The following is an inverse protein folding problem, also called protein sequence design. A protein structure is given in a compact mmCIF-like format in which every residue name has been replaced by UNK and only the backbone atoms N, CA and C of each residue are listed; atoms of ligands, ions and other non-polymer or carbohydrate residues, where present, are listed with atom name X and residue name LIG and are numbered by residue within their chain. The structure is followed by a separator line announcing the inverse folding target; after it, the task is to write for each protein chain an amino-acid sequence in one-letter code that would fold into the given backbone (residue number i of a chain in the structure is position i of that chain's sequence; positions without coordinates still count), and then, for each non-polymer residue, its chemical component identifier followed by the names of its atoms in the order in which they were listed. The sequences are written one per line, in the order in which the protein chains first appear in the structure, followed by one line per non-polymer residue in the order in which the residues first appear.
data_IF_062522096030
#
_entry.id   IF_062522096030
#
_cell.length_a   1.000
_cell.length_b   1.000
_cell.length_c   1.000
_cell.angle_alpha   90.00
_cell.angle_beta   90.00
_cell.angle_gamma   90.00
#
_symmetry.space_group_name_H-M   'P 1'
#
loop_
_entity.id
_entity.type
_entity.pdbx_description
1 polymer ?
#
# COMPACT_ATOMS: atom_id res chain seq x y z
N UNK A 1 -17.55 -72.61 -23.06
CA UNK A 1 -18.97 -73.63 -22.70
C UNK A 1 -20.14 -73.02 -22.09
N UNK A 2 -21.33 -73.00 -22.46
CA UNK A 2 -22.52 -72.68 -21.45
C UNK A 2 -23.07 -71.17 -20.87
N UNK A 3 -23.95 -70.57 -21.02
CA UNK A 3 -25.04 -69.82 -20.64
C UNK A 3 -25.89 -70.72 -20.35
N UNK A 4 -27.14 -70.56 -19.54
CA UNK A 4 -28.14 -69.54 -19.61
C UNK A 4 -28.61 -69.09 -17.69
N UNK A 5 -29.70 -68.66 -17.49
CA UNK A 5 -30.70 -68.17 -17.88
C UNK A 5 -31.37 -67.25 -17.15
N UNK A 6 -32.69 -66.66 -17.31
CA UNK A 6 -33.68 -66.44 -16.47
C UNK A 6 -33.88 -66.02 -15.06
N UNK A 7 -34.98 -65.80 -14.45
CA UNK A 7 -35.87 -64.75 -14.91
C UNK A 7 -36.50 -63.57 -13.75
N UNK A 8 -37.39 -62.74 -14.04
CA UNK A 8 -38.52 -62.15 -13.65
C UNK A 8 -38.59 -61.27 -13.00
N UNK A 9 -39.37 -60.41 -13.47
CA UNK A 9 -39.84 -58.93 -12.90
C UNK A 9 -40.77 -59.26 -11.53
N UNK A 10 -40.56 -58.25 -11.09
CA UNK A 10 -41.87 -57.75 -10.09
C UNK A 10 -41.98 -55.88 -10.13
N UNK A 11 -43.05 -55.51 -10.72
CA UNK A 11 -43.11 -54.46 -10.16
C UNK A 11 -43.84 -53.26 -9.33
N UNK A 12 -43.71 -52.47 -8.66
CA UNK A 12 -44.13 -51.52 -7.68
C UNK A 12 -43.89 -50.44 -6.96
N UNK A 13 -44.38 -49.53 -7.82
CA UNK A 13 -45.27 -48.18 -7.45
C UNK A 13 -44.58 -47.78 -6.58
N UNK A 14 -44.43 -46.25 -7.50
CA UNK A 14 -44.34 -44.84 -6.80
C UNK A 14 -44.42 -44.24 -5.55
N UNK A 15 -43.10 -43.23 -4.90
CA UNK A 15 -43.24 -42.41 -4.20
C UNK A 15 -42.35 -41.42 -4.46
N UNK A 16 -42.52 -40.48 -4.59
CA UNK A 16 -42.02 -39.14 -5.50
C UNK A 16 -41.86 -38.03 -3.78
N UNK A 17 -40.23 -38.51 -3.08
CA UNK A 17 -40.05 -37.74 -2.26
C UNK A 17 -39.04 -36.72 -2.88
N UNK A 18 -39.57 -35.37 -2.54
CA UNK A 18 -38.94 -34.33 -2.83
C UNK A 18 -38.25 -33.72 -1.64
N UNK A 19 -36.98 -34.34 -2.34
CA UNK A 19 -35.40 -33.56 -1.59
C UNK A 19 -35.39 -32.27 -1.58
N UNK A 20 -35.64 -30.90 -0.71
CA UNK A 20 -35.90 -30.12 -0.86
C UNK A 20 -33.70 -29.75 -1.10
N UNK A 21 -33.23 -29.28 -1.31
CA UNK A 21 -31.79 -29.30 -1.79
C UNK A 21 -31.72 -27.41 -0.89
N UNK A 22 -31.34 -28.14 0.04
CA UNK A 22 -30.84 -26.84 1.74
C UNK A 22 -29.68 -25.81 0.55
N UNK A 23 -29.78 -24.86 0.50
CA UNK A 23 -28.97 -24.23 0.32
C UNK A 23 -28.25 -23.63 1.51
N UNK A 24 -26.86 -24.41 1.47
CA UNK A 24 -26.06 -24.24 2.41
C UNK A 24 -25.48 -22.64 2.00
N UNK A 25 -26.08 -21.97 3.00
CA UNK A 25 -25.47 -20.35 2.89
C UNK A 25 -24.00 -20.29 3.45
N UNK A 26 -23.14 -20.09 2.56
CA UNK A 26 -22.12 -19.08 2.93
C UNK A 26 -21.87 -17.93 3.82
N UNK A 27 -22.11 -18.41 4.94
CA UNK A 27 -22.53 -17.30 6.23
C UNK A 27 -20.81 -16.43 5.57
N UNK A 28 -20.75 -15.37 5.07
CA UNK A 28 -19.44 -14.51 4.84
C UNK A 28 -19.02 -14.18 6.08
N UNK A 29 -17.74 -14.38 6.53
CA UNK A 29 -17.52 -13.91 7.50
C UNK A 29 -17.35 -12.76 7.92
N UNK A 30 -17.81 -11.09 8.00
CA UNK A 30 -17.55 -10.00 7.75
C UNK A 30 -16.48 -9.99 8.51
N UNK A 31 -15.19 -9.50 7.99
CA UNK A 31 -13.90 -8.76 8.40
C UNK A 31 -14.75 -7.88 9.26
N UNK A 32 -14.25 -7.67 10.60
CA UNK A 32 -14.81 -6.70 11.54
C UNK A 32 -14.26 -5.40 11.41
N UNK A 33 -14.86 -3.96 10.19
CA UNK A 33 -14.26 -2.73 10.08
C UNK A 33 -13.91 -2.17 11.09
N UNK A 34 -12.99 -2.06 11.73
CA UNK A 34 -12.60 -0.76 12.61
C UNK A 34 -13.34 0.25 11.97
N UNK A 35 -14.45 0.88 12.35
CA UNK A 35 -14.89 1.74 12.41
C UNK A 35 -14.21 3.23 12.32
N UNK A 36 -12.95 3.60 11.74
CA UNK A 36 -12.89 5.41 10.68
C UNK A 36 -14.00 5.36 10.22
N UNK A 37 -14.96 6.70 10.45
CA UNK A 37 -16.17 7.19 10.27
C UNK A 37 -16.23 6.82 8.74
N UNK A 38 -17.39 6.12 8.40
CA UNK A 38 -17.69 5.80 7.01
C UNK A 38 -17.89 7.47 5.98
N UNK A 39 -16.78 7.85 5.56
CA UNK A 39 -16.53 8.60 4.81
C UNK A 39 -16.97 7.79 3.27
N UNK A 40 -18.35 8.05 2.94
CA UNK A 40 -18.77 7.38 1.66
C UNK A 40 -18.29 8.93 0.19
N UNK A 41 -17.05 7.95 -0.20
CA UNK A 41 -17.01 8.70 -1.19
C UNK A 41 -17.78 8.83 -2.41
N UNK A 42 -17.59 9.89 -2.81
CA UNK A 42 -18.68 9.95 -3.77
C UNK A 42 -18.01 9.37 -5.60
N UNK A 43 -19.00 9.22 -6.23
CA UNK A 43 -18.96 8.62 -7.18
C UNK A 43 -18.64 9.42 -8.23
N UNK A 44 -17.76 9.28 -9.37
CA UNK A 44 -17.20 10.60 -10.84
C UNK A 44 -18.57 11.30 -10.88
N UNK A 45 -19.74 10.58 -11.09
CA UNK A 45 -20.71 11.20 -11.32
C UNK A 45 -21.67 12.23 -10.26
N UNK A 46 -21.02 11.92 -8.84
CA UNK A 46 -22.23 12.55 -7.89
C UNK A 46 -20.75 13.94 -7.21
N UNK A 47 -19.52 13.19 -7.73
CA UNK A 47 -18.21 14.66 -7.70
C UNK A 47 -18.82 15.63 -8.87
N UNK A 48 -18.91 15.43 -10.12
CA UNK A 48 -19.36 15.97 -11.40
C UNK A 48 -20.34 16.63 -11.19
N UNK A 49 -21.76 16.92 -10.33
CA UNK A 49 -22.96 17.52 -9.67
C UNK A 49 -22.47 18.33 -8.44
N UNK A 50 -21.44 17.63 -7.35
CA UNK A 50 -21.44 17.96 -6.17
C UNK A 50 -20.43 19.25 -6.41
N UNK A 51 -19.75 19.98 -7.46
CA UNK A 51 -18.83 20.73 -7.74
C UNK A 51 -17.84 20.68 -7.00
N UNK A 52 -16.50 21.59 -6.88
CA UNK A 52 -15.33 22.18 -6.92
C UNK A 52 -15.09 21.44 -5.31
N UNK A 53 -16.09 22.74 -4.35
CA UNK A 53 -15.96 21.81 -2.96
C UNK A 53 -16.79 20.58 -2.33
N UNK A 54 -17.39 20.14 -3.02
CA UNK A 54 -17.98 18.88 -2.73
C UNK A 54 -16.97 18.09 -3.08
N UNK A 55 -16.05 18.42 -4.04
CA UNK A 55 -14.85 17.08 -4.04
C UNK A 55 -13.56 17.34 -3.38
N UNK A 56 -13.79 18.86 -2.52
CA UNK A 56 -12.57 19.09 -1.93
C UNK A 56 -12.59 18.75 -0.77
N UNK A 57 -14.22 18.19 -0.03
CA UNK A 57 -14.61 17.83 0.92
C UNK A 57 -13.97 16.74 1.40
N UNK A 58 -13.58 15.41 0.75
CA UNK A 58 -13.11 14.17 0.75
C UNK A 58 -11.94 14.24 1.05
N UNK A 59 -10.84 15.01 0.64
CA UNK A 59 -9.92 15.27 0.69
C UNK A 59 -8.98 15.99 2.24
N UNK A 60 -10.15 15.98 3.27
CA UNK A 60 -9.74 16.87 4.10
C UNK A 60 -8.54 16.06 4.97
N UNK A 61 -7.30 16.12 5.70
CA UNK A 61 -6.37 15.33 6.14
C UNK A 61 -7.25 14.87 7.61
N UNK A 62 -6.93 13.79 8.31
CA UNK A 62 -7.14 13.31 9.94
C UNK A 62 -6.53 13.74 10.77
N UNK A 63 -7.41 14.29 11.61
CA UNK A 63 -6.78 15.01 13.15
C UNK A 63 -6.03 13.98 13.59
N UNK A 64 -5.87 12.84 13.25
CA UNK A 64 -4.97 12.17 14.91
C UNK A 64 -4.62 10.53 13.52
N UNK A 65 -3.33 10.10 13.82
CA UNK A 65 -2.73 8.91 13.58
C UNK A 65 -3.43 7.90 14.35
N UNK A 66 -3.79 6.95 13.64
CA UNK A 66 -4.99 5.23 14.02
C UNK A 66 -3.40 4.94 14.41
N UNK A 67 -3.44 4.50 15.82
CA UNK A 67 -2.92 3.48 16.49
C UNK A 67 -3.22 1.76 16.62
N UNK A 68 -2.81 0.81 16.52
CA UNK A 68 -3.99 -0.37 17.06
C UNK A 68 -4.19 -0.26 18.15
N UNK A 69 -5.14 -1.00 18.64
CA UNK A 69 -5.15 -1.39 20.20
C UNK A 69 -4.27 -2.03 20.91
N UNK A 70 -3.76 -2.95 20.02
CA UNK A 70 -2.67 -3.82 20.79
C UNK A 70 -1.04 -3.86 20.24
N UNK A 71 -1.04 -2.76 19.98
CA UNK A 71 0.20 -1.70 19.98
C UNK A 71 0.01 -0.33 19.66
N UNK A 72 -0.46 0.33 21.31
CA UNK A 72 -0.58 1.86 21.43
C UNK A 72 0.51 2.78 21.10
N UNK A 73 0.56 3.83 20.71
CA UNK A 73 1.72 4.53 21.11
C UNK A 73 2.20 4.88 22.13
N UNK A 74 3.77 4.58 21.94
CA UNK A 74 4.77 5.38 23.37
C UNK A 74 5.43 5.66 22.94
N UNK A 75 6.04 7.31 23.63
CA UNK A 75 7.23 8.08 23.21
C UNK A 75 8.74 6.47 23.07
N UNK A 76 8.48 5.78 24.09
CA UNK A 76 9.74 4.70 23.97
C UNK A 76 9.37 3.90 22.85
N UNK A 77 8.52 3.42 22.40
CA UNK A 77 8.32 2.17 21.12
C UNK A 77 8.73 3.46 20.10
N UNK A 78 8.63 4.41 20.16
CA UNK A 78 8.66 5.29 18.80
C UNK A 78 10.36 5.76 18.80
N UNK A 79 10.99 5.81 20.04
CA UNK A 79 12.01 6.02 20.13
C UNK A 79 13.14 4.79 19.47
N UNK A 80 12.77 3.60 20.31
CA UNK A 80 13.27 2.43 20.23
C UNK A 80 12.58 1.80 18.41
N UNK A 81 12.13 2.21 18.11
CA UNK A 81 11.92 1.75 16.56
C UNK A 81 12.82 2.25 15.40
N UNK A 82 12.51 3.97 16.11
CA UNK A 82 13.61 4.64 15.09
C UNK A 82 14.73 4.23 15.44
N UNK A 83 15.52 3.75 16.36
CA UNK A 83 17.13 3.12 16.44
C UNK A 83 16.84 2.11 15.63
N UNK A 84 16.11 0.96 15.39
CA UNK A 84 15.74 -0.31 14.74
C UNK A 84 15.66 0.34 13.59
N UNK A 85 14.80 0.94 12.89
CA UNK A 85 14.70 1.38 11.38
C UNK A 85 15.98 1.83 10.75
N UNK A 86 17.03 2.73 11.87
CA UNK A 86 18.26 3.30 11.03
C UNK A 86 19.29 1.75 11.09
N UNK A 87 19.01 0.62 12.26
CA UNK A 87 20.35 0.27 12.55
C UNK A 87 20.55 -0.86 11.57
N UNK A 88 21.66 -0.75 10.87
CA UNK A 88 22.09 -2.15 9.37
C UNK A 88 22.18 -3.28 10.39
N UNK A 89 22.28 -3.28 11.32
CA UNK A 89 22.92 -5.06 12.40
C UNK A 89 21.77 -5.56 12.23
N UNK A 90 20.28 -5.03 11.95
CA UNK A 90 19.34 -5.96 11.70
C UNK A 90 18.89 -6.61 10.10
N UNK A 91 20.39 -6.39 9.78
CA UNK A 91 20.80 -7.48 8.24
C UNK A 91 21.83 -8.00 8.34
N UNK A 92 21.74 -9.59 7.77
CA UNK A 92 22.74 -10.58 7.99
C UNK A 92 24.29 -9.76 8.03
N UNK A 93 24.33 -8.51 6.77
CA UNK A 93 25.47 -8.34 6.27
C UNK A 93 25.44 -6.90 7.07
N UNK A 94 24.90 -6.58 8.18
CA UNK A 94 24.90 -4.85 8.58
C UNK A 94 25.37 -3.82 8.10
N UNK A 95 25.21 -4.26 6.45
CA UNK A 95 25.23 -3.09 5.81
C UNK A 95 23.81 -2.37 5.01
N UNK A 96 22.73 -2.82 5.54
CA UNK A 96 21.26 -2.50 5.42
C UNK A 96 20.69 -2.59 6.54
N UNK A 97 19.98 -1.15 6.21
CA UNK A 97 18.76 -0.93 7.49
C UNK A 97 17.26 -0.81 6.31
N UNK A 98 16.13 -0.52 7.78
CA UNK A 98 15.02 0.20 6.63
C UNK A 98 15.50 0.92 5.91
N UNK A 99 15.93 2.18 6.60
CA UNK A 99 16.22 3.33 5.70
C UNK A 99 17.20 3.33 4.54
N UNK A 100 17.92 2.07 4.12
CA UNK A 100 18.46 1.74 2.79
C UNK A 100 17.53 1.81 1.58
N UNK A 101 16.44 0.95 1.77
CA UNK A 101 15.36 1.10 1.00
C UNK A 101 14.12 2.44 1.17
N UNK A 102 14.36 2.92 2.37
CA UNK A 102 12.82 3.27 2.38
C UNK A 102 13.29 4.92 2.98
N UNK A 103 14.80 5.64 2.32
CA UNK A 103 15.06 6.41 2.71
C UNK A 103 14.53 7.82 2.88
N UNK A 104 14.00 8.64 3.90
CA UNK A 104 13.94 10.12 4.51
C UNK A 104 14.09 10.95 3.21
N UNK A 105 15.31 10.80 2.53
CA UNK A 105 15.95 11.62 1.27
C UNK A 105 15.30 11.32 0.15
N UNK A 106 14.37 10.67 -0.06
CA UNK A 106 13.87 10.34 -1.08
C UNK A 106 12.62 9.82 -1.26
N UNK A 107 11.94 10.80 -0.28
CA UNK A 107 10.50 10.95 0.31
C UNK A 107 10.19 9.15 1.02
N UNK A 108 10.76 8.71 1.18
CA UNK A 108 11.05 7.48 1.97
C UNK A 108 10.95 6.60 1.46
N UNK A 109 11.24 6.19 0.32
CA UNK A 109 11.96 5.44 -0.87
C UNK A 109 13.32 5.05 -1.25
N UNK A 110 13.66 4.48 -2.33
CA UNK A 110 15.37 4.66 -2.77
C UNK A 110 15.75 5.40 -3.88
N UNK A 111 14.59 5.88 -4.47
CA UNK A 111 15.23 6.47 -5.96
C UNK A 111 15.59 5.88 -6.96
N UNK A 112 15.47 4.78 -7.01
CA UNK A 112 15.90 3.48 -7.68
C UNK A 112 14.67 2.99 -8.18
N UNK A 113 14.73 2.74 -9.92
CA UNK A 113 13.69 1.91 -10.85
C UNK A 113 13.58 0.55 -9.71
N UNK A 114 14.18 -0.10 -8.93
CA UNK A 114 14.03 -1.25 -8.48
C UNK A 114 14.80 -1.20 -6.89
N UNK A 115 13.91 -1.79 -6.42
CA UNK A 115 15.35 -1.81 -4.84
C UNK A 115 16.27 -2.99 -5.09
N UNK A 116 17.59 -2.36 -4.14
CA UNK A 116 19.04 -3.11 -4.35
C UNK A 116 18.71 -3.85 -2.99
N UNK A 117 18.66 -5.67 -2.55
CA UNK A 117 18.98 -6.12 -1.67
C UNK A 117 20.23 -6.52 -0.91
N UNK A 118 20.70 -7.60 -0.37
CA UNK A 118 21.15 -8.80 -0.42
C UNK A 118 22.56 -8.89 -1.22
N UNK A 119 23.91 -8.60 -1.19
CA UNK A 119 24.51 -8.71 -2.00
C UNK A 119 24.38 -8.07 -3.62
N UNK A 120 23.81 -7.00 -3.07
CA UNK A 120 24.08 -5.95 -4.32
C UNK A 120 22.95 -6.56 -5.08
N UNK A 121 21.92 -8.04 -4.73
CA UNK A 121 21.01 -8.45 -5.86
C UNK A 121 19.81 -7.04 -6.46
N UNK A 122 19.53 -6.55 -7.40
CA UNK A 122 17.83 -6.13 -8.07
C UNK A 122 17.31 -6.62 -7.19
N UNK A 123 16.56 -5.93 -7.04
CA UNK A 123 14.82 -7.08 -6.36
C UNK A 123 14.20 -6.38 -7.62
N UNK A 124 12.86 -7.47 -7.83
CA UNK A 124 11.87 -6.95 -9.01
C UNK A 124 11.06 -5.88 -8.77
N UNK A 125 10.89 -5.18 -7.54
CA UNK A 125 10.07 -4.11 -7.69
C UNK A 125 10.54 -2.83 -7.41
N UNK A 126 10.12 -1.93 -7.99
CA UNK A 126 10.53 -0.30 -7.01
C UNK A 126 9.99 -0.24 -5.81
N UNK A 127 11.24 0.58 -4.71
CA UNK A 127 10.73 0.70 -3.05
C UNK A 127 9.71 1.13 -2.94
N UNK A 128 8.40 1.25 -2.06
CA UNK A 128 6.88 1.79 -2.46
C UNK A 128 7.78 2.96 -0.76
N UNK A 129 7.48 3.99 -0.54
CA UNK A 129 7.13 4.49 0.26
C UNK A 129 6.38 4.23 1.52
N UNK A 130 7.14 4.79 2.00
CA UNK A 130 6.76 4.38 3.89
C UNK A 130 5.44 5.64 4.43
N UNK A 131 5.71 6.47 3.53
CA UNK A 131 4.50 7.79 3.88
C UNK A 131 3.46 7.53 3.86
N UNK A 132 2.45 7.75 5.22
CA UNK A 132 1.52 7.71 5.80
C UNK A 132 1.05 6.37 5.78
N UNK A 133 1.85 5.39 6.04
CA UNK A 133 1.29 3.75 6.19
C UNK A 133 0.61 3.70 7.26
N UNK A 134 0.68 4.30 8.34
CA UNK A 134 -0.43 3.88 9.23
C UNK A 134 -1.62 4.13 8.94
N UNK A 135 -2.19 4.48 7.95
CA UNK A 135 -3.19 4.86 7.35
C UNK A 135 -3.72 3.41 6.04
N UNK A 136 -2.75 2.78 6.07
CA UNK A 136 -2.78 1.57 4.73
C UNK A 136 -3.55 0.75 5.56
N UNK A 137 -4.67 0.28 4.57
CA UNK A 137 -5.02 -1.64 5.19
C UNK A 137 -4.73 -2.31 4.51
N UNK A 138 -3.47 -2.30 3.88
CA UNK A 138 -2.76 -3.40 3.40
C UNK A 138 -1.45 -3.63 2.76
N UNK A 139 -1.05 -4.10 2.98
CA UNK A 139 0.78 -3.72 3.04
C UNK A 139 1.59 -4.56 1.46
N UNK A 140 2.59 -4.31 1.01
CA UNK A 140 3.50 -4.40 -0.37
C UNK A 140 2.71 -3.92 -1.23
N UNK A 141 3.02 -4.57 -2.29
CA UNK A 141 2.83 -4.20 -3.94
C UNK A 141 1.72 -4.73 -3.89
N UNK A 142 1.72 -6.42 -3.87
CA UNK A 142 0.81 -7.80 -3.90
C UNK A 142 -0.33 -7.74 -3.00
N UNK A 143 -0.22 -6.71 -1.84
CA UNK A 143 -0.95 -6.95 -0.70
C UNK A 143 -0.58 -8.39 0.07
N UNK A 144 0.16 -8.57 0.11
CA UNK A 144 0.26 -9.62 1.00
C UNK A 144 -0.10 -10.09 2.65
N UNK A 145 0.63 -8.57 2.82
CA UNK A 145 0.86 -8.81 4.58
C UNK A 145 -0.90 -7.79 4.94
N UNK A 146 -0.93 -7.96 6.01
CA UNK A 146 -2.45 -7.53 6.36
C UNK A 146 -1.98 -6.48 7.57
N UNK A 147 -0.98 -5.65 7.65
CA UNK A 147 -0.76 -4.91 9.23
C UNK A 147 1.21 -4.50 8.99
N UNK A 148 0.96 -3.59 9.57
CA UNK A 148 2.69 -2.86 9.40
C UNK A 148 3.49 -3.83 10.29
N UNK A 149 3.17 -4.32 11.40
CA UNK A 149 4.00 -5.53 12.64
C UNK A 149 4.37 -7.20 11.26
N UNK A 150 3.67 -7.34 10.69
CA UNK A 150 4.20 -8.47 9.47
C UNK A 150 4.73 -7.78 8.85
N UNK A 151 4.67 -6.27 8.17
CA UNK A 151 5.67 -5.88 6.96
C UNK A 151 6.48 -5.81 7.38
N UNK A 152 6.85 -5.51 9.06
CA UNK A 152 8.74 -4.90 9.57
C UNK A 152 9.18 -5.77 9.15
N UNK A 153 9.24 -7.34 9.31
CA UNK A 153 9.45 -8.54 9.90
C UNK A 153 9.67 -9.41 8.09
N UNK A 154 8.92 -9.36 7.39
CA UNK A 154 9.04 -9.46 6.15
C UNK A 154 10.72 -9.23 5.44
N UNK A 155 11.20 -8.30 4.77
CA UNK A 155 12.13 -7.73 4.58
C UNK A 155 12.86 -8.15 5.64
N UNK A 156 13.05 -8.32 6.69
CA UNK A 156 14.44 -9.13 7.52
C UNK A 156 14.88 -10.19 7.24
N UNK A 157 13.63 -10.95 6.97
CA UNK A 157 14.09 -12.27 6.90
C UNK A 157 13.69 -12.91 5.27
N UNK A 158 13.20 -11.68 4.04
CA UNK A 158 13.39 -11.73 3.08
C UNK A 158 15.13 -12.14 2.19
N UNK A 159 15.24 -13.86 1.45
CA UNK A 159 16.53 -13.82 1.37
C UNK A 159 17.15 -13.09 0.43
N UNK A 160 16.04 -12.04 -0.43
CA UNK A 160 16.67 -11.10 -1.37
C UNK A 160 17.18 -10.08 -1.03
N UNK A 161 16.03 -9.35 0.35
CA UNK A 161 16.04 -8.06 1.66
C UNK A 161 16.99 -7.61 2.16
N UNK A 162 17.20 -8.30 3.43
CA UNK A 162 18.05 -8.15 4.25
C UNK A 162 18.77 -9.51 4.91
N UNK A 163 18.08 -10.72 4.62
CA UNK A 163 18.46 -12.10 4.15
C UNK A 163 18.75 -12.58 5.88
N UNK A 164 18.28 -11.90 6.87
CA UNK A 164 18.63 -12.11 8.03
C UNK A 164 17.44 -13.00 8.78
N UNK A 165 17.80 -14.27 9.24
CA UNK A 165 16.85 -15.02 10.24
C UNK A 165 16.43 -14.91 11.27
N UNK A 166 15.12 -14.34 12.10
CA UNK A 166 15.04 -13.55 13.25
C UNK A 166 15.12 -14.13 14.32
N UNK A 167 15.51 -15.31 14.68
CA UNK A 167 16.51 -15.85 15.60
C UNK A 167 17.84 -15.25 15.96
N UNK A 168 18.20 -15.79 14.82
CA UNK A 168 19.04 -14.98 14.30
C UNK A 168 20.01 -13.57 14.97
N UNK A 169 18.66 -12.56 14.51
CA UNK A 169 18.42 -10.95 14.70
C UNK A 169 18.36 -11.00 16.39
N UNK A 170 17.46 -11.95 16.82
CA UNK A 170 17.64 -11.34 18.34
C UNK A 170 18.62 -11.91 19.31
N UNK A 171 19.20 -13.16 18.97
CA UNK A 171 20.75 -13.35 19.77
C UNK A 171 21.62 -12.12 19.03
N UNK A 172 21.67 -11.62 18.29
CA UNK A 172 22.65 -10.60 17.87
C UNK A 172 22.43 -9.54 18.59
N UNK A 173 20.98 -8.58 18.73
CA UNK A 173 20.32 -7.72 19.23
C UNK A 173 20.43 -7.82 20.93
N UNK A 174 20.38 -8.78 21.17
CA UNK A 174 20.74 -9.33 22.84
C UNK A 174 22.03 -9.40 23.20
N UNK A 175 23.03 -8.97 22.17
CA UNK A 175 24.59 -8.96 22.73
C UNK A 175 24.77 -8.03 22.97
N UNK A 176 23.67 -6.98 22.44
CA UNK A 176 24.36 -4.89 22.46
C UNK A 176 23.62 -4.94 23.65
N UNK A 177 24.10 -4.50 24.66
CA UNK A 177 23.49 -4.15 25.90
C UNK A 177 22.80 -3.36 26.29
N UNK A 178 22.93 -1.90 25.55
CA UNK A 178 22.40 -0.96 25.59
C UNK A 178 20.58 -1.13 24.44
N UNK A 179 20.31 -2.33 24.21
CA UNK A 179 19.00 -2.38 23.67
C UNK A 179 18.13 -3.31 24.62
N UNK A 180 18.54 -3.82 26.05
CA UNK A 180 17.87 -4.89 26.79
C UNK A 180 17.01 -3.33 27.42
N UNK A 181 17.53 -2.45 28.17
CA UNK A 181 16.90 -1.40 28.81
C UNK A 181 15.98 -0.86 27.98
N UNK A 182 16.24 -0.75 26.42
CA UNK A 182 14.97 -0.13 25.57
C UNK A 182 14.22 -0.46 25.34
N UNK A 183 14.58 -1.80 24.98
CA UNK A 183 13.19 -2.67 24.98
C UNK A 183 12.35 -2.80 26.20
N UNK A 184 12.70 -3.08 27.38
CA UNK A 184 12.16 -3.11 28.48
C UNK A 184 11.53 -1.71 29.28
N UNK A 185 11.94 -0.37 28.34
CA UNK A 185 11.30 0.78 28.84
C UNK A 185 9.97 0.52 27.90
N UNK A 186 10.25 0.34 26.51
CA UNK A 186 9.36 0.07 25.56
C UNK A 186 8.47 -0.66 25.44
N UNK A 187 8.35 -1.74 25.98
CA UNK A 187 7.33 -2.88 26.59
C UNK A 187 7.33 -3.83 28.19
N UNK A 188 6.72 -2.84 29.08
CA UNK A 188 7.12 -3.11 30.10
C UNK A 188 6.49 -4.60 30.09
N UNK A 189 6.53 -5.22 30.90
CA UNK A 189 6.41 -7.00 31.59
C UNK A 189 7.01 -7.87 30.21
N UNK A 190 7.00 -7.30 28.95
CA UNK A 190 7.49 -8.30 27.90
C UNK A 190 9.18 -8.51 27.87
N UNK A 191 9.08 -9.56 26.76
CA UNK A 191 11.09 -9.39 26.60
C UNK A 191 11.17 -9.26 25.38
N UNK A 192 12.58 -8.71 25.32
CA UNK A 192 12.95 -8.44 23.75
C UNK A 192 12.50 -9.82 22.77
N UNK A 193 11.75 -9.54 22.12
CA UNK A 193 11.13 -11.12 20.78
C UNK A 193 10.76 -9.96 19.80
N UNK A 194 10.85 -11.13 18.39
CA UNK A 194 10.34 -10.90 17.18
C UNK A 194 8.99 -9.64 17.09
N UNK A 195 8.15 -9.52 18.05
CA UNK A 195 6.94 -9.66 18.31
C UNK A 195 6.95 -8.17 19.04
N UNK A 196 8.10 -8.02 19.75
CA UNK A 196 8.25 -6.31 20.19
C UNK A 196 9.17 -5.66 19.49
N UNK A 197 9.98 -6.28 18.39
CA UNK A 197 10.64 -6.30 17.86
C UNK A 197 10.03 -5.01 16.76
N UNK A 198 8.89 -6.10 15.70
CA UNK A 198 8.09 -5.71 14.79
C UNK A 198 7.44 -4.57 15.28
N UNK A 199 6.61 -4.52 16.30
CA UNK A 199 6.31 -3.26 17.32
C UNK A 199 6.48 -1.97 17.33
N UNK A 200 8.00 -2.25 17.31
CA UNK A 200 8.71 -1.02 17.53
C UNK A 200 8.60 -0.32 16.48
N UNK A 201 9.27 -1.25 14.95
CA UNK A 201 9.28 -0.84 13.72
C UNK A 201 7.78 0.08 13.32
N UNK A 202 7.42 -1.13 13.66
CA UNK A 202 5.87 -0.16 12.72
C UNK A 202 5.13 0.92 13.67
N UNK A 203 5.59 0.92 15.21
CA UNK A 203 5.13 2.52 15.55
C UNK A 203 5.74 3.61 15.17
N UNK A 204 7.07 3.18 14.92
CA UNK A 204 8.31 4.44 14.21
C UNK A 204 7.41 4.85 12.96
N UNK A 205 6.83 3.81 12.13
CA UNK A 205 6.77 3.28 10.66
C UNK A 205 5.48 4.77 10.47
N UNK A 206 4.41 4.40 11.39
CA UNK A 206 2.84 4.56 12.03
C UNK A 206 3.42 6.67 11.79
N UNK A 207 4.80 7.00 12.69
CA UNK A 207 4.64 8.39 12.96
C UNK A 207 5.76 8.78 12.25
N UNK A 208 5.41 8.46 10.38
CA UNK A 208 5.97 8.74 9.39
C UNK A 208 4.60 9.87 8.26
N UNK A 209 4.37 10.95 8.64
CA UNK A 209 3.12 11.41 8.19
C UNK A 209 3.80 12.47 6.78
N UNK A 210 3.46 12.39 5.70
CA UNK A 210 4.02 13.60 4.98
C UNK A 210 3.22 14.91 5.38
N UNK A 211 4.34 16.15 5.68
CA UNK A 211 4.10 17.35 6.19
C UNK A 211 2.77 18.17 5.31
N UNK A 212 2.60 19.03 5.88
CA UNK A 212 1.65 20.11 5.29
C UNK A 212 1.89 20.42 3.51
N UNK A 213 1.02 19.69 2.33
CA UNK A 213 1.86 20.65 1.57
C UNK A 213 0.42 21.73 0.74
N UNK A 214 0.90 22.29 -0.40
CA UNK A 214 0.07 23.18 -0.92
C UNK A 214 -1.28 23.11 -1.20
N UNK A 215 -1.44 21.61 -1.70
CA UNK A 215 -2.76 21.18 -1.94
C UNK A 215 -3.81 21.26 -0.74
N UNK A 216 -3.09 20.97 0.69
CA UNK A 216 -3.81 20.79 2.21
C UNK A 216 -4.32 22.27 2.31
N UNK A 217 -3.52 23.67 2.33
CA UNK A 217 -3.68 24.72 1.91
C UNK A 217 -4.92 24.92 1.53
N UNK A 218 -5.10 24.83 0.33
CA UNK A 218 -6.28 25.10 -0.95
C UNK A 218 -7.37 24.13 -0.14
N UNK A 219 -7.58 23.10 0.16
CA UNK A 219 -8.38 22.39 0.64
C UNK A 219 -8.96 22.95 2.18
N UNK A 220 -8.14 23.84 2.95
CA UNK A 220 -9.07 24.55 3.83
C UNK A 220 -8.86 26.07 3.79
N UNK A 221 -8.98 26.22 2.17
CA UNK A 221 -9.74 27.61 1.78
C UNK A 221 -8.88 28.60 1.63
N UNK A 222 -7.60 28.36 1.64
CA UNK A 222 -6.65 29.37 1.02
C UNK A 222 -6.60 29.16 -0.64
N UNK A 223 -7.67 29.81 -1.36
CA UNK A 223 -7.78 29.84 -2.73
C UNK A 223 -6.50 30.30 -3.59
N UNK A 224 -5.12 30.82 -2.74
CA UNK A 224 -4.10 31.10 -3.52
C UNK A 224 -3.20 30.03 -3.42
N UNK A 225 -2.90 28.97 -2.63
CA UNK A 225 -2.03 28.15 -2.40
C UNK A 225 -1.97 27.15 -3.53
N UNK A 226 -2.64 26.80 -4.62
CA UNK A 226 -1.91 26.58 -5.99
C UNK A 226 -2.76 27.54 -6.78
N UNK A 227 -2.46 26.80 -8.40
CA UNK A 227 -2.07 27.72 -9.04
C UNK A 227 -3.72 27.38 -10.07
N UNK A 228 -4.27 28.09 -11.17
CA UNK A 228 -5.21 27.92 -11.74
C UNK A 228 -5.31 26.55 -12.87
N UNK A 229 -4.12 26.33 -13.25
CA UNK A 229 -3.85 24.91 -13.63
C UNK A 229 -4.16 23.87 -12.80
N UNK A 230 -3.51 23.98 -11.37
CA UNK A 230 -3.63 22.78 -10.26
C UNK A 230 -5.58 22.53 -10.33
N UNK A 231 -5.91 23.53 -9.67
CA UNK A 231 -7.17 23.92 -9.60
C UNK A 231 -7.79 23.08 -10.88
N UNK A 232 -7.80 23.24 -12.27
CA UNK A 232 -8.45 22.47 -13.34
C UNK A 232 -7.54 20.70 -13.58
N UNK A 233 -6.45 20.56 -12.92
CA UNK A 233 -5.97 19.41 -13.10
C UNK A 233 -6.33 18.87 -11.92
N UNK A 234 -6.93 19.33 -10.66
CA UNK A 234 -7.60 18.45 -9.75
C UNK A 234 -9.45 18.03 -10.04
N UNK A 235 -10.04 19.21 -10.78
CA UNK A 235 -10.92 18.75 -11.30
C UNK A 235 -11.03 17.62 -12.61
N UNK A 236 -10.31 17.60 -13.39
CA UNK A 236 -9.76 16.64 -14.01
C UNK A 236 -9.43 15.25 -13.57
N UNK A 237 -8.99 15.27 -12.63
CA UNK A 237 -8.26 14.14 -11.71
C UNK A 237 -9.34 13.22 -10.83
N UNK A 238 -10.47 13.94 -10.90
CA UNK A 238 -11.66 13.74 -10.18
C UNK A 238 -12.78 13.48 -11.14
N UNK A 239 -12.93 14.34 -12.20
CA UNK A 239 -13.80 13.87 -13.34
C UNK A 239 -13.34 13.06 -14.84
N UNK A 240 -12.98 13.63 -15.73
CA UNK A 240 -12.72 13.31 -16.96
C UNK A 240 -11.58 12.08 -17.00
N UNK A 241 -10.48 12.19 -16.49
CA UNK A 241 -9.47 11.72 -15.99
C UNK A 241 -10.08 10.70 -15.46
N UNK A 242 -10.31 10.20 -14.06
CA UNK A 242 -11.07 9.68 -13.78
C UNK A 242 -10.04 8.84 -12.66
N UNK A 243 -9.39 9.33 -12.21
CA UNK A 243 -8.18 8.78 -11.44
C UNK A 243 -8.48 8.21 -9.90
N UNK A 244 -9.39 9.38 -9.41
CA UNK A 244 -10.18 9.34 -7.89
C UNK A 244 -10.95 8.11 -7.80
N UNK A 245 -10.82 7.41 -9.05
CA UNK A 245 -11.57 6.48 -8.76
C UNK A 245 -10.77 5.23 -7.94
N UNK A 246 -9.37 5.17 -7.65
CA UNK A 246 -9.03 4.52 -7.27
C UNK A 246 -7.96 5.14 -5.87
N UNK A 247 -7.52 6.56 -6.32
CA UNK A 247 -6.72 7.58 -5.84
C UNK A 247 -7.92 8.17 -5.23
N UNK A 248 -8.37 7.89 -4.33
CA UNK A 248 -9.19 8.70 -3.81
C UNK A 248 -8.93 8.99 -2.19
N UNK A 249 -9.70 10.11 -1.16
CA UNK A 249 -9.43 10.47 0.16
C UNK A 249 -8.38 11.10 0.22
N UNK A 250 -8.20 11.47 1.28
CA UNK A 250 -6.94 12.03 1.78
C UNK A 250 -5.64 12.04 1.20
N UNK A 251 -5.12 10.53 1.31
CA UNK A 251 -4.13 10.04 1.31
C UNK A 251 -3.93 9.65 -0.34
N UNK A 252 -4.81 10.09 -1.04
CA UNK A 252 -5.09 9.77 -2.63
C UNK A 252 -4.50 7.86 -2.72
N UNK A 253 -5.63 7.42 -1.92
CA UNK A 253 -5.36 5.51 -2.17
C UNK A 253 -7.12 4.91 -1.76
N UNK A 254 -7.68 3.77 -2.23
CA UNK A 254 -8.27 2.92 -1.42
C UNK A 254 -7.83 1.50 -1.66
N UNK A 255 -6.31 1.69 -1.16
CA UNK A 255 -6.00 0.40 -1.46
C UNK A 255 -5.98 -1.02 -1.90
N UNK A 256 -7.36 -0.89 -3.19
CA UNK A 256 -7.99 -2.01 -4.22
C UNK A 256 -6.61 -2.29 -5.11
N UNK A 257 -6.93 -3.53 -5.59
CA UNK A 257 -6.13 -3.73 -6.32
C UNK A 257 -6.52 -3.53 -7.70
N UNK A 258 -5.78 -2.96 -8.71
CA UNK A 258 -5.69 -2.71 -10.49
C UNK A 258 -4.54 -3.09 -11.20
N UNK A 259 -5.00 -4.31 -12.43
CA UNK A 259 -3.76 -4.24 -13.22
C UNK A 259 -4.08 -2.45 -14.26
N UNK A 260 -3.29 -1.71 -14.58
CA UNK A 260 -3.08 -0.65 -15.23
C UNK A 260 -2.50 -0.83 -16.71
N UNK A 261 -2.15 -2.10 -16.90
CA UNK A 261 -1.80 -2.63 -18.28
C UNK A 261 -0.32 -2.20 -18.28
N UNK A 262 0.59 -2.24 -17.73
CA UNK A 262 1.86 -2.12 -17.90
C UNK A 262 2.11 -3.13 -18.22
N UNK A 263 3.33 -3.28 -19.35
CA UNK A 263 4.43 -3.91 -19.69
C UNK A 263 4.95 -4.46 -19.12
N UNK A 264 4.29 -5.60 -18.04
CA UNK A 264 5.23 -6.44 -17.33
C UNK A 264 4.80 -7.59 -17.45
N UNK A 265 5.88 -8.65 -17.03
CA UNK A 265 5.29 -10.43 -16.76
C UNK A 265 5.16 -10.20 -15.02
N UNK A 266 5.58 -9.36 -13.87
CA UNK A 266 4.57 -9.58 -12.61
C UNK A 266 3.87 -9.58 -12.61
N UNK A 267 3.34 -10.39 -12.26
CA UNK A 267 1.84 -11.47 -11.91
C UNK A 267 1.22 -10.93 -10.48
N UNK A 268 2.05 -10.19 -9.77
CA UNK A 268 1.18 -9.04 -8.97
C UNK A 268 0.28 -9.66 -7.44
N UNK A 269 -0.78 -9.41 -7.53
CA UNK A 269 -1.71 -9.99 -6.54
C UNK A 269 -2.44 -11.47 -7.16
N UNK A 270 -1.80 -11.83 -8.33
CA UNK A 270 -2.60 -12.66 -9.14
C UNK A 270 -1.66 -13.84 -8.79
N UNK A 271 -0.32 -13.66 -7.94
CA UNK A 271 0.31 -14.97 -7.76
C UNK A 271 -0.22 -15.39 -5.92
N UNK A 272 -0.93 -14.57 -5.65
CA UNK A 272 -1.51 -15.24 -4.51
C UNK A 272 -3.32 -15.57 -4.29
N UNK A 273 -3.95 -15.37 -5.88
CA UNK A 273 -5.20 -15.58 -5.92
C UNK A 273 -5.05 -16.19 -7.74
N UNK A 274 -4.76 -17.24 -7.90
CA UNK A 274 -4.07 -17.66 -9.40
C UNK A 274 -5.71 -17.50 -10.19
N UNK A 275 -6.79 -18.07 -9.48
CA UNK A 275 -8.07 -18.38 -10.28
C UNK A 275 -8.78 -17.32 -10.31
N UNK A 276 -8.28 -15.84 -10.15
CA UNK A 276 -9.20 -14.37 -10.07
C UNK A 276 -8.48 -13.76 -11.53
N UNK A 277 -9.05 -14.00 -12.34
CA UNK A 277 -8.32 -13.30 -13.79
C UNK A 277 -8.12 -12.00 -13.26
N UNK A 278 -8.84 -10.97 -13.02
CA UNK A 278 -9.12 -9.11 -12.86
C UNK A 278 -7.70 -8.92 -11.49
N UNK A 279 -7.13 -10.00 -11.12
CA UNK A 279 -5.93 -10.11 -9.63
C UNK A 279 -4.76 -11.12 -10.98
N UNK A 280 -4.95 -11.20 -11.63
CA UNK A 280 -3.77 -10.84 -12.71
C UNK A 280 -2.99 -9.44 -12.99
N UNK A 281 -1.83 -9.65 -12.53
CA UNK A 281 -0.67 -8.47 -13.12
C UNK A 281 -1.56 -7.10 -11.98
N UNK A 282 -2.55 -7.18 -10.99
CA UNK A 282 -3.17 -6.09 -10.40
C UNK A 282 -1.90 -5.72 -9.00
N UNK A 283 -1.82 -4.79 -9.32
CA UNK A 283 -1.00 -3.65 -7.76
C UNK A 283 -2.04 -3.27 -7.17
N UNK A 284 -1.14 -2.93 -6.12
CA UNK A 284 -2.05 -2.24 -4.85
C UNK A 284 -1.52 -0.92 -5.27
N UNK A 285 -2.96 0.06 -5.15
CA UNK A 285 -3.25 1.35 -5.46
C UNK A 285 -1.88 2.28 -4.78
N UNK A 286 -1.24 2.49 -5.19
CA UNK A 286 -0.35 3.93 -3.86
C UNK A 286 -1.35 4.82 -3.65
N UNK A 287 -0.42 5.46 -2.17
CA UNK A 287 -1.27 7.14 -2.24
C UNK A 287 -0.47 8.11 -3.24
N UNK A 288 -0.95 8.98 -3.33
CA UNK A 288 0.12 10.22 -3.83
C UNK A 288 0.46 11.23 -3.17
N UNK A 289 0.44 11.30 -2.16
CA UNK A 289 0.97 12.36 -0.90
C UNK A 289 3.00 12.02 -1.17
N UNK A 290 3.29 13.23 -1.34
CA UNK A 290 5.26 13.46 -1.66
C UNK A 290 5.09 12.38 -2.97
N UNK A 291 4.39 12.60 -4.20
CA UNK A 291 4.86 12.35 -5.46
C UNK A 291 5.71 12.62 -5.93
N UNK A 292 6.33 13.61 -6.05
CA UNK A 292 7.16 14.47 -6.75
C UNK A 292 8.68 13.60 -6.34
N UNK A 293 8.53 13.27 -4.74
CA UNK A 293 9.96 12.78 -4.09
C UNK A 293 10.37 11.72 -4.30
N UNK A 294 9.39 10.78 -5.14
CA UNK A 294 9.05 9.38 -5.22
C UNK A 294 9.46 8.96 -6.66
N UNK A 295 9.76 9.25 -7.79
CA UNK A 295 10.38 9.17 -8.88
C UNK A 295 11.47 8.14 -8.93
N UNK A 296 11.52 7.33 -9.80
CA UNK A 296 10.71 7.06 -10.87
C UNK A 296 9.61 6.03 -10.45
N UNK A 297 8.36 6.33 -11.23
CA UNK A 297 6.75 5.54 -10.82
C UNK A 297 6.93 4.25 -11.26
N UNK A 298 5.25 3.62 -10.82
CA UNK A 298 5.11 2.22 -10.63
C UNK A 298 5.73 1.28 -9.95
N UNK A 299 5.07 -0.11 -10.30
CA UNK A 299 5.33 -1.14 -9.06
C UNK A 299 6.96 -1.41 -9.70
N UNK A 300 7.42 -0.89 -10.94
CA UNK A 300 8.60 -1.77 -11.47
C UNK A 300 9.39 -0.40 -11.49
N UNK A 301 9.56 0.63 -11.41
CA UNK A 301 10.03 1.82 -11.73
C UNK A 301 10.48 2.31 -12.93
N UNK A 302 9.42 1.95 -14.17
CA UNK A 302 9.35 2.02 -15.37
C UNK A 302 8.95 3.08 -15.80
N UNK A 303 8.46 4.21 -14.84
CA UNK A 303 8.49 5.80 -15.66
C UNK A 303 8.86 6.90 -15.09
N UNK A 304 9.84 6.91 -15.58
CA UNK A 304 11.16 8.47 -15.09
C UNK A 304 10.20 9.74 -14.30
N UNK A 305 8.94 10.23 -15.12
CA UNK A 305 8.10 11.13 -14.60
C UNK A 305 6.55 11.15 -14.79
N UNK A 306 6.30 12.48 -14.24
CA UNK A 306 5.36 12.24 -13.92
C UNK A 306 4.23 12.73 -14.91
N UNK A 307 4.57 13.05 -16.23
CA UNK A 307 4.04 13.02 -17.64
C UNK A 307 3.56 11.77 -18.17
N UNK A 308 5.09 11.55 -17.91
CA UNK A 308 5.12 9.93 -18.75
C UNK A 308 3.82 8.55 -17.91
N UNK A 309 3.25 9.20 -16.47
CA UNK A 309 2.53 8.49 -16.13
C UNK A 309 0.97 8.95 -16.36
N UNK A 310 0.91 10.29 -16.96
CA UNK A 310 -0.42 10.84 -17.18
C UNK A 310 -0.64 10.17 -18.38
N UNK A 311 0.43 9.97 -19.29
CA UNK A 311 0.65 9.49 -21.08
C UNK A 311 0.25 8.19 -20.88
N UNK A 312 0.62 7.01 -19.60
CA UNK A 312 0.44 6.04 -20.24
C UNK A 312 -1.06 5.77 -19.78
N UNK A 313 -1.45 6.33 -18.56
CA UNK A 313 -3.26 6.33 -18.40
C UNK A 313 -4.07 6.81 -19.34
N UNK A 314 -3.40 7.87 -19.93
CA UNK A 314 -4.12 8.46 -21.24
C UNK A 314 -4.14 7.40 -22.14
N UNK A 315 -3.18 7.02 -22.54
CA UNK A 315 -3.39 5.72 -23.92
C UNK A 315 -4.32 4.63 -23.12
N UNK A 316 -4.22 4.07 -21.63
CA UNK A 316 -5.34 3.38 -21.52
C UNK A 316 -4.50 1.77 -21.42
N UNK A 317 -3.24 1.63 -21.31
CA UNK A 317 -2.51 0.82 -20.64
C UNK A 317 -2.21 -0.49 -21.81
N UNK A 318 -1.71 -1.46 -21.58
CA UNK A 318 -1.55 -2.88 -22.36
C UNK A 318 -3.15 -3.36 -22.70
N UNK A 319 -3.50 -3.84 -23.54
CA UNK A 319 -4.53 -4.98 -23.78
C UNK A 319 -4.71 -6.00 -23.17
N UNK A 320 -5.40 -6.52 -22.12
CA UNK A 320 -5.46 -7.63 -21.85
C UNK A 320 -6.52 -8.49 -21.02
N UNK A 321 -6.98 -9.72 -20.36
CA UNK A 321 -8.36 -10.05 -19.55
C UNK A 321 -7.98 -9.91 -18.50
N UNK A 322 -7.57 -9.36 -17.29
CA UNK A 322 -6.69 -8.62 -16.05
C UNK A 322 -7.07 -7.06 -16.40
N UNK A 323 -6.70 -6.27 -17.21
CA UNK A 323 -6.72 -4.62 -17.48
C UNK A 323 -8.23 -4.56 -16.41
N UNK A 324 -7.37 -3.33 -15.66
CA UNK A 324 -8.69 -2.58 -15.10
C UNK A 324 -9.70 -2.25 -16.10
N UNK A 325 -11.07 -2.04 -15.86
CA UNK A 325 -11.90 -2.09 -16.51
C UNK A 325 -11.99 -0.06 -16.38
N UNK A 326 -11.28 0.54 -15.70
CA UNK A 326 -11.14 1.57 -15.54
C UNK A 326 -9.71 2.44 -16.89
N UNK A 327 -9.17 1.23 -17.00
CA UNK A 327 -8.31 1.68 -17.95
C UNK A 327 -8.73 2.02 -19.41
N UNK A 328 -8.92 3.00 -19.81
CA UNK A 328 -9.55 3.03 -21.29
C UNK A 328 -8.89 4.56 -22.09
N UNK A 329 -8.34 4.60 -23.08
CA UNK A 329 -8.16 6.12 -23.70
C UNK A 329 -8.90 6.85 -22.91
N UNK A 330 -8.30 8.08 -22.22
CA UNK A 330 -9.06 9.26 -22.31
C UNK A 330 -9.36 10.26 -23.03
N UNK A 331 -8.04 10.39 -23.93
CA UNK A 331 -8.69 11.37 -25.47
C UNK A 331 -8.10 13.25 -24.50
N UNK A 332 -6.52 13.05 -23.51
CA UNK A 332 -6.58 14.22 -22.99
C UNK A 332 -5.61 15.01 -24.17
N UNK A 333 -6.31 16.37 -24.07
CA UNK A 333 -5.58 17.34 -24.51
C UNK A 333 -4.16 17.85 -23.80
N UNK A 334 -3.15 18.35 -25.23
CA UNK A 334 -1.75 18.80 -23.69
C UNK A 334 -2.03 19.29 -22.85
N UNK A 335 -2.84 20.55 -22.68
CA UNK A 335 -3.45 21.55 -21.89
C UNK A 335 -3.81 20.41 -20.15
N UNK A 336 -5.08 19.80 -20.48
CA UNK A 336 -5.33 18.82 -19.65
C UNK A 336 -4.08 17.98 -18.86
N UNK A 337 -3.69 17.34 -19.58
CA UNK A 337 -2.28 16.74 -19.73
C UNK A 337 -1.15 16.98 -18.45
N UNK A 338 -0.83 18.44 -18.93
CA UNK A 338 0.04 19.91 -18.17
C UNK A 338 -1.00 20.04 -16.79
N UNK A 339 -2.41 20.40 -16.78
CA UNK A 339 -2.86 20.98 -15.34
C UNK A 339 -2.96 19.50 -14.45
N UNK A 340 -2.92 18.39 -15.07
CA UNK A 340 -2.90 17.43 -13.93
C UNK A 340 -1.77 16.84 -13.45
N UNK A 341 -0.62 16.80 -14.11
CA UNK A 341 0.49 17.33 -13.38
C UNK A 341 1.42 18.24 -12.28
N UNK A 342 0.25 19.44 -12.81
CA UNK A 342 0.60 20.73 -12.36
C UNK A 342 0.17 20.32 -10.93
N UNK A 343 -1.37 19.69 -11.05
CA UNK A 343 -2.25 19.66 -9.51
C UNK A 343 -1.41 18.31 -8.42
N UNK A 344 -0.89 17.26 -9.82
CA UNK A 344 -0.32 16.36 -8.83
C UNK A 344 1.35 16.62 -7.97
N UNK A 345 2.04 18.01 -8.88
CA UNK A 345 3.47 18.68 -8.02
C UNK A 345 2.62 19.39 -6.29
N UNK A 346 1.13 19.64 -6.26
CA UNK A 346 1.15 20.40 -5.27
C UNK A 346 0.54 19.42 -3.72
N UNK A 347 1.01 18.59 -4.20
CA UNK A 347 0.49 17.01 -3.22
C UNK A 347 2.16 16.99 -2.58
N UNK A 348 3.33 17.47 -2.90
CA UNK A 348 4.18 17.30 -2.26
C UNK A 348 4.96 18.24 -1.47
N UNK A 349 5.34 17.99 -0.27
CA UNK A 349 6.02 19.30 0.81
C UNK A 349 7.13 19.42 0.48
N UNK A 350 7.63 20.25 1.67
CA UNK A 350 8.77 20.15 1.56
C UNK A 350 9.39 19.36 2.44
N UNK A 351 11.05 18.45 2.21
CA UNK A 351 11.74 17.67 2.63
C UNK A 351 11.94 17.88 4.02
N UNK A 352 10.84 17.24 5.61
CA UNK A 352 11.60 17.48 6.36
C UNK A 352 12.73 17.25 7.32
N UNK A 353 13.62 17.54 7.30
CA UNK A 353 15.05 16.99 7.73
C UNK A 353 15.18 15.69 8.77
N UNK A 354 15.33 14.41 8.73
CA UNK A 354 15.49 13.56 9.36
C UNK A 354 16.71 13.25 10.24
N UNK A 355 16.53 13.43 11.53
CA UNK A 355 17.87 13.13 12.10
C UNK A 355 17.73 11.76 11.96
N UNK A 356 19.26 10.95 11.90
CA UNK A 356 19.74 9.79 12.16
C UNK A 356 19.70 9.67 14.04
N UNK A 357 19.56 8.85 14.48
CA UNK A 357 19.66 8.66 15.96
C UNK A 357 20.97 7.79 15.85
N UNK A 358 21.62 8.33 17.16
CA UNK A 358 22.74 7.63 17.89
C UNK A 358 22.09 6.05 18.00
N UNK A 359 22.97 5.06 17.40
CA UNK A 359 22.75 3.99 17.67
C UNK A 359 23.16 3.08 19.03
N UNK A 360 22.46 1.93 19.59
CA UNK A 360 22.86 1.40 20.83
C UNK A 360 24.20 0.57 20.74
N UNK A 361 24.59 0.68 21.70
CA UNK A 361 26.86 0.12 21.96
C UNK A 361 26.57 -1.25 22.79
#
# INVERSE_FOLDING_TARGET
MLRPSFGHSAIFGSAVAATALGLIGFAGTSFGSATVGETRYLTVEQKAVAGLDGMKAQYRRPASIPFPKDNPYTPEKLALGKKLYFDTRISVSSAQSCASCHSPAFGWADGLPVGVGFGMAQLGRHSPTIVNAAWGAIFMWDGRLANLEEQALGPIQSPGEMNMPVEQLMQRLGTIPEYKPLFAAAFPGETMSPKTLAKAIATYERTVVSQRAPFDDWIDGNEQAISEEAKRGFALFNTKAQCSSCHEGWNFTNDGFQDTGLPSDDVGRGKFVPGVVKMQHAFKTPGLREITHRSPYMHDGSLATLEQVVDHYDKGGVERPSRSDLMKPLGLTPQEKSDLVAFMKTLTSDLAPTAVPVLPR
#
